data_IF_284963991344
#
_entry.id   IF_284963991344
#
_cell.length_a   1.000
_cell.length_b   1.000
_cell.length_c   1.000
_cell.angle_alpha   90.00
_cell.angle_beta   90.00
_cell.angle_gamma   90.00
#
_symmetry.space_group_name_H-M   'P 1'
#
loop_
_entity.id
_entity.type
_entity.pdbx_description
1 polymer ?
#
# COMPACT_ATOMS: atom_id res chain seq x y z
N UNK A 1 33.18 -10.83 -34.26
CA UNK A 1 32.23 -10.30 -34.49
C UNK A 1 31.19 -10.13 -32.96
N UNK A 2 30.86 -11.32 -33.03
CA UNK A 2 30.02 -11.44 -31.67
C UNK A 2 30.61 -11.21 -30.05
N UNK A 3 31.47 -10.87 -30.28
CA UNK A 3 32.25 -10.00 -28.68
C UNK A 3 31.38 -8.88 -28.72
N UNK A 4 31.74 -7.98 -29.77
CA UNK A 4 30.94 -6.63 -29.66
C UNK A 4 29.49 -6.23 -29.65
N UNK A 5 28.77 -7.46 -29.78
CA UNK A 5 27.12 -7.36 -29.66
C UNK A 5 26.69 -7.76 -28.44
N UNK A 6 27.80 -8.49 -27.65
CA UNK A 6 27.23 -9.26 -26.05
C UNK A 6 27.90 -8.00 -25.46
N UNK A 7 28.99 -6.92 -25.51
CA UNK A 7 29.21 -6.12 -24.33
C UNK A 7 27.85 -4.64 -24.65
N UNK A 8 27.72 -5.03 -25.71
CA UNK A 8 26.48 -3.87 -26.37
C UNK A 8 25.11 -4.36 -25.82
N UNK A 9 24.55 -5.62 -25.93
CA UNK A 9 23.31 -5.93 -25.18
C UNK A 9 23.66 -5.69 -23.82
N UNK A 10 24.91 -6.35 -23.43
CA UNK A 10 25.49 -5.87 -21.54
C UNK A 10 25.46 -4.94 -20.92
N UNK A 11 25.34 -3.80 -21.74
CA UNK A 11 25.09 -2.03 -21.32
C UNK A 11 23.85 -1.81 -21.47
N UNK A 12 23.51 -1.96 -22.76
CA UNK A 12 22.53 -1.37 -23.24
C UNK A 12 20.89 -2.07 -22.72
N UNK A 13 21.16 -3.11 -22.49
CA UNK A 13 19.88 -4.12 -22.02
C UNK A 13 19.65 -3.16 -20.32
N UNK A 14 20.31 -3.08 -19.49
CA UNK A 14 20.05 -2.71 -18.22
C UNK A 14 19.66 -1.32 -17.89
N UNK A 15 20.68 -0.53 -19.09
CA UNK A 15 20.03 0.52 -19.07
C UNK A 15 18.12 1.13 -19.92
N UNK A 16 17.91 0.29 -20.70
CA UNK A 16 16.62 0.43 -20.97
C UNK A 16 15.75 -0.39 -20.05
N UNK A 17 15.87 -1.05 -19.22
CA UNK A 17 15.23 -1.82 -18.28
C UNK A 17 15.00 -0.75 -17.13
N UNK A 18 16.34 -0.07 -16.83
CA UNK A 18 16.15 1.04 -15.66
C UNK A 18 15.31 2.32 -16.22
N UNK A 19 15.16 3.03 -17.53
CA UNK A 19 14.67 3.92 -18.28
C UNK A 19 12.60 3.04 -18.66
N UNK A 20 13.14 1.75 -18.61
CA UNK A 20 11.34 1.03 -18.57
C UNK A 20 10.30 1.32 -17.50
N UNK A 21 11.34 1.13 -16.35
CA UNK A 21 10.99 0.99 -14.78
C UNK A 21 10.82 2.38 -14.28
N UNK A 22 11.38 3.20 -14.68
CA UNK A 22 11.40 4.54 -14.25
C UNK A 22 10.19 5.44 -14.77
N UNK A 23 10.00 5.29 -16.38
CA UNK A 23 8.69 5.65 -17.12
C UNK A 23 7.53 4.72 -16.64
N UNK A 24 7.49 3.34 -16.41
CA UNK A 24 6.57 3.14 -15.72
C UNK A 24 5.73 3.22 -14.48
N UNK A 25 6.95 3.88 -13.61
CA UNK A 25 6.52 4.43 -11.94
C UNK A 25 6.23 5.90 -12.33
N UNK A 26 6.54 5.86 -13.05
CA UNK A 26 5.80 7.49 -13.87
C UNK A 26 4.62 7.50 -13.94
N UNK A 27 3.51 6.94 -15.40
CA UNK A 27 2.75 6.35 -15.53
C UNK A 27 2.03 5.95 -14.60
N UNK A 28 2.28 5.08 -13.69
CA UNK A 28 1.38 4.74 -12.56
C UNK A 28 1.46 6.43 -11.67
N UNK A 29 1.97 6.95 -11.22
CA UNK A 29 1.82 8.35 -9.92
C UNK A 29 0.62 9.09 -10.89
N UNK A 30 0.73 9.59 -12.55
CA UNK A 30 0.09 10.26 -13.07
C UNK A 30 -1.52 9.27 -13.27
N UNK A 31 -1.55 8.44 -13.38
CA UNK A 31 -2.36 7.54 -13.26
C UNK A 31 -3.58 7.82 -12.64
N UNK A 32 -2.63 7.75 -10.88
CA UNK A 32 -3.34 7.83 -9.82
C UNK A 32 -3.91 8.92 -9.40
N UNK A 33 -3.39 10.18 -9.71
CA UNK A 33 -3.29 11.72 -9.88
C UNK A 33 -4.94 11.69 -10.45
N UNK A 34 -4.54 11.07 -12.18
CA UNK A 34 -5.87 11.50 -12.88
C UNK A 34 -7.24 11.16 -12.32
N UNK A 35 -6.96 9.37 -11.73
CA UNK A 35 -8.44 8.97 -11.43
C UNK A 35 -8.52 9.65 -10.01
N UNK A 36 -7.65 10.16 -9.56
CA UNK A 36 -8.64 10.61 -8.33
C UNK A 36 -9.35 12.00 -8.85
N UNK A 37 -8.89 12.49 -9.62
CA UNK A 37 -9.47 13.93 -10.23
C UNK A 37 -11.14 13.88 -10.86
N UNK A 38 -10.67 12.16 -11.94
CA UNK A 38 -11.70 11.40 -12.60
C UNK A 38 -13.34 11.30 -11.46
N UNK A 39 -12.49 10.82 -10.10
CA UNK A 39 -13.85 10.26 -8.84
C UNK A 39 -14.44 11.51 -7.79
N UNK A 40 -13.51 12.52 -8.07
CA UNK A 40 -14.18 14.02 -7.24
C UNK A 40 -13.08 13.29 -5.89
N UNK A 41 -12.06 12.66 -5.42
CA UNK A 41 -11.28 12.25 -4.98
C UNK A 41 -10.01 13.09 -4.61
N UNK A 42 -9.69 13.33 -2.69
CA UNK A 42 -8.60 14.61 -2.81
C UNK A 42 -7.10 13.52 -3.24
N UNK A 43 -6.42 14.51 -3.83
CA UNK A 43 -4.94 13.71 -3.88
C UNK A 43 -3.84 14.65 -3.56
N UNK A 44 -3.24 13.80 -2.47
CA UNK A 44 -2.16 14.75 -2.26
C UNK A 44 -0.77 14.18 -2.57
N UNK A 45 0.11 15.15 -3.27
CA UNK A 45 1.76 14.54 -3.95
C UNK A 45 2.56 15.87 -2.98
N UNK A 46 3.76 15.53 -2.88
CA UNK A 46 4.71 16.50 -2.69
C UNK A 46 6.26 15.99 -1.52
N UNK A 47 7.03 16.29 -1.89
CA UNK A 47 8.35 16.34 -0.52
C UNK A 47 7.89 16.59 0.87
N UNK A 48 7.36 15.94 1.39
CA UNK A 48 6.96 15.82 2.83
C UNK A 48 5.71 16.70 3.34
N UNK A 49 4.69 15.72 3.04
CA UNK A 49 3.41 15.48 3.48
C UNK A 49 3.01 15.27 5.17
N UNK A 50 4.31 15.40 5.81
CA UNK A 50 4.59 14.90 7.52
C UNK A 50 5.75 15.51 8.19
N UNK A 51 6.50 16.11 7.57
CA UNK A 51 7.80 16.62 8.22
C UNK A 51 7.34 18.64 7.78
N UNK A 52 7.12 19.06 9.21
CA UNK A 52 7.29 20.31 9.16
C UNK A 52 8.48 21.21 8.19
N UNK A 53 8.30 21.85 7.13
CA UNK A 53 8.89 22.85 6.48
C UNK A 53 9.68 21.77 5.36
N UNK A 54 8.63 22.43 4.39
CA UNK A 54 9.08 22.36 2.68
C UNK A 54 7.27 22.27 1.90
N UNK A 55 8.03 23.67 1.48
CA UNK A 55 7.51 24.34 0.38
C UNK A 55 7.41 23.17 -1.12
N UNK A 56 6.37 22.51 -1.22
CA UNK A 56 6.17 22.24 -2.38
C UNK A 56 4.46 21.36 -2.55
N UNK A 57 3.39 21.42 -3.18
CA UNK A 57 2.30 21.07 -3.19
C UNK A 57 1.71 20.76 -1.52
N UNK A 58 1.19 21.55 -1.15
CA UNK A 58 -0.12 21.27 -0.44
C UNK A 58 -1.26 21.42 -0.81
N UNK A 59 -2.40 19.95 -0.50
CA UNK A 59 -3.72 20.56 -1.13
C UNK A 59 -4.03 21.39 -0.57
N UNK A 60 -4.95 22.37 -0.55
CA UNK A 60 -6.34 23.44 -0.56
C UNK A 60 -6.68 23.51 0.84
N UNK A 61 -6.92 22.51 1.67
CA UNK A 61 -7.30 22.18 2.69
C UNK A 61 -6.61 21.19 3.71
N UNK A 62 -6.16 21.22 4.38
CA UNK A 62 -5.83 19.89 5.34
C UNK A 62 -4.36 18.91 5.39
N UNK A 63 -4.48 18.24 6.88
CA UNK A 63 -3.19 17.43 6.58
C UNK A 63 -3.70 16.16 6.48
N UNK A 64 -2.91 15.03 5.58
CA UNK A 64 -3.26 13.91 5.45
C UNK A 64 -3.44 13.26 6.34
N UNK A 65 -4.74 12.27 6.72
CA UNK A 65 -4.48 10.93 7.82
C UNK A 65 -2.91 10.51 7.20
N UNK A 66 -2.36 9.82 8.82
CA UNK A 66 -1.35 8.64 8.08
C UNK A 66 -1.35 7.61 8.97
N UNK A 67 -2.15 6.56 8.38
CA UNK A 67 -2.50 4.96 9.28
C UNK A 67 -1.45 4.68 8.68
N UNK A 68 -1.20 3.54 9.70
CA UNK A 68 -0.42 2.62 9.62
C UNK A 68 1.06 2.55 9.41
N UNK A 69 1.39 4.17 9.56
CA UNK A 69 2.79 5.01 9.30
C UNK A 69 3.65 4.45 10.33
N UNK A 70 5.21 4.02 9.84
CA UNK A 70 6.10 3.11 10.64
C UNK A 70 7.15 4.53 11.15
N UNK A 71 7.92 4.35 12.08
CA UNK A 71 8.87 5.29 12.87
C UNK A 71 9.76 5.81 11.46
N UNK A 72 10.03 6.62 11.04
CA UNK A 72 11.34 7.48 10.16
C UNK A 72 10.44 7.33 8.98
N UNK A 73 9.29 6.72 8.31
CA UNK A 73 8.71 7.11 7.12
C UNK A 73 7.83 8.52 6.95
N UNK A 74 7.85 9.15 5.52
CA UNK A 74 7.32 10.05 5.19
C UNK A 74 6.33 10.08 4.30
N UNK A 75 5.21 10.48 4.40
CA UNK A 75 3.96 10.45 3.17
C UNK A 75 5.13 11.34 1.74
N UNK A 76 5.18 10.33 0.61
CA UNK A 76 5.35 10.73 -0.42
C UNK A 76 3.88 11.31 -1.43
N UNK A 77 3.04 10.37 -1.29
CA UNK A 77 1.69 10.64 -1.73
C UNK A 77 0.95 9.93 -1.00
N UNK A 78 -0.50 10.44 -1.06
CA UNK A 78 -1.48 10.53 -0.55
C UNK A 78 -3.01 10.41 -1.66
N UNK A 79 -3.83 9.66 -1.63
CA UNK A 79 -5.23 9.87 -2.24
C UNK A 79 -6.47 9.32 -0.90
N UNK A 80 -7.41 10.55 -0.59
CA UNK A 80 -8.65 9.80 0.03
C UNK A 80 -9.60 10.01 -1.02
N UNK A 81 -10.94 9.39 -0.63
CA UNK A 81 -12.27 9.63 -0.94
C UNK A 81 -12.72 8.63 -0.15
N UNK A 82 -14.43 8.43 -1.20
CA UNK A 82 -15.44 7.95 -0.81
C UNK A 82 -15.34 6.62 -1.96
N UNK A 83 -15.14 5.11 -1.31
CA UNK A 83 -15.78 4.40 -2.68
C UNK A 83 -16.40 3.46 -2.19
N UNK A 84 -17.81 2.55 -2.93
CA UNK A 84 -19.09 2.21 -2.29
C UNK A 84 -19.96 3.14 -1.03
N UNK A 85 -19.59 4.00 -0.66
CA UNK A 85 -20.01 4.78 0.34
C UNK A 85 -18.93 4.34 1.69
N UNK A 86 -17.70 3.82 1.64
CA UNK A 86 -16.67 3.70 2.34
C UNK A 86 -15.87 4.93 2.67
N UNK A 87 -15.40 5.61 3.58
CA UNK A 87 -13.86 6.57 3.21
C UNK A 87 -12.97 5.47 3.16
N UNK A 88 -12.21 6.02 2.41
CA UNK A 88 -11.33 4.72 1.91
C UNK A 88 -9.44 6.07 1.98
N UNK A 89 -8.55 5.31 1.62
CA UNK A 89 -7.22 6.17 1.53
C UNK A 89 -6.19 5.59 0.73
N UNK A 90 -5.03 5.41 0.26
CA UNK A 90 -4.11 5.52 -0.47
C UNK A 90 -2.92 5.93 0.26
N UNK A 91 -1.99 5.64 0.86
CA UNK A 91 -1.22 6.20 1.46
C UNK A 91 0.51 5.89 0.87
N UNK A 92 1.52 6.69 0.31
CA UNK A 92 2.54 6.19 -0.39
C UNK A 92 3.67 6.77 0.93
N UNK A 93 3.88 5.49 1.53
CA UNK A 93 5.54 6.02 2.15
C UNK A 93 6.77 5.82 1.81
N UNK A 94 7.92 6.84 2.61
CA UNK A 94 8.90 6.87 1.70
C UNK A 94 9.33 6.72 3.25
N UNK A 95 10.50 5.81 3.82
CA UNK A 95 11.72 5.62 4.26
C UNK A 95 12.56 6.10 3.71
N UNK A 96 13.56 7.01 3.84
CA UNK A 96 14.67 7.54 3.36
C UNK A 96 15.95 6.40 3.89
N UNK A 97 17.00 5.77 3.17
CA UNK A 97 17.96 4.76 3.66
C UNK A 97 18.81 5.66 4.39
N UNK A 98 19.43 4.71 5.56
CA UNK A 98 20.32 4.97 6.51
C UNK A 98 21.58 5.87 6.39
N UNK A 99 21.87 6.14 5.37
CA UNK A 99 23.65 6.44 4.49
C UNK A 99 23.61 6.03 3.65
N UNK A 100 25.07 5.27 3.61
CA UNK A 100 26.08 4.99 2.57
C UNK A 100 26.49 3.39 2.99
N UNK A 101 26.02 2.54 1.70
CA UNK A 101 26.68 1.26 2.12
C UNK A 101 27.98 1.41 1.98
N UNK A 102 28.93 -0.04 2.38
CA UNK A 102 30.21 -0.30 2.60
C UNK A 102 31.45 -0.15 0.95
N UNK A 103 30.48 -0.32 0.11
CA UNK A 103 30.97 0.11 -1.24
C UNK A 103 30.86 1.66 -1.71
N UNK A 104 30.41 2.85 -0.63
CA UNK A 104 30.57 4.10 -0.98
C UNK A 104 29.08 4.40 -1.60
N UNK A 105 27.97 2.90 -1.93
CA UNK A 105 26.84 3.71 -2.83
C UNK A 105 25.70 4.03 -1.84
N UNK A 106 25.31 5.24 -2.06
CA UNK A 106 23.66 5.80 -1.43
C UNK A 106 23.11 4.33 -0.94
N UNK A 107 22.54 4.19 0.30
CA UNK A 107 21.40 3.53 0.70
C UNK A 107 20.04 3.91 0.19
N UNK A 108 19.46 3.07 -0.97
CA UNK A 108 18.17 3.36 -1.49
C UNK A 108 17.28 3.51 -0.38
N UNK A 109 16.63 4.44 -0.41
CA UNK A 109 15.37 4.59 0.57
C UNK A 109 14.18 3.45 -0.05
N UNK A 110 13.53 3.25 0.78
CA UNK A 110 12.20 2.01 0.87
C UNK A 110 10.44 2.74 0.10
N UNK A 111 9.98 2.32 -0.46
CA UNK A 111 9.02 2.59 -0.90
C UNK A 111 7.66 1.65 -0.06
N UNK A 112 6.46 1.79 0.05
CA UNK A 112 5.30 0.97 0.97
C UNK A 112 4.35 2.01 0.47
N UNK A 113 3.56 1.48 -0.27
CA UNK A 113 2.39 1.86 -0.24
C UNK A 113 0.91 0.82 0.77
N UNK A 114 0.21 1.78 1.21
CA UNK A 114 -0.59 1.40 2.11
C UNK A 114 -2.28 1.98 1.39
N UNK A 115 -3.07 0.62 1.23
CA UNK A 115 -4.68 0.98 0.87
C UNK A 115 -5.61 0.57 2.27
N UNK A 116 -6.08 1.73 2.35
CA UNK A 116 -7.08 1.06 3.58
C UNK A 116 -8.86 1.59 3.08
N UNK A 117 -9.65 0.91 3.87
CA UNK A 117 -10.97 1.71 3.66
C UNK A 117 -11.39 1.53 5.47
N UNK A 118 -12.31 1.80 5.87
CA UNK A 118 -13.28 2.21 7.14
C UNK A 118 -14.06 1.50 7.27
N UNK A 119 -14.19 0.57 8.39
CA UNK A 119 -15.38 -0.27 8.58
C UNK A 119 -16.63 0.19 9.39
N UNK A 120 -17.70 -0.50 8.65
CA UNK A 120 -18.84 -0.16 10.15
C UNK A 120 -18.68 -0.25 11.68
N UNK A 121 -17.98 -1.72 11.57
CA UNK A 121 -17.78 -2.46 13.14
C UNK A 121 -16.01 -1.85 13.47
N UNK A 122 -16.17 -1.83 14.64
CA UNK A 122 -14.81 -2.05 15.32
C UNK A 122 -14.01 -3.63 14.87
N UNK A 123 -12.95 -4.03 14.88
CA UNK A 123 -11.88 -5.01 14.78
C UNK A 123 -10.44 -4.53 15.56
N UNK A 124 -10.49 -5.93 16.18
CA UNK A 124 -9.42 -6.35 16.90
C UNK A 124 -7.85 -5.83 16.14
N UNK A 125 -6.71 -5.22 16.40
CA UNK A 125 -5.71 -4.66 15.87
C UNK A 125 -4.62 -6.00 15.86
N UNK A 126 -5.21 -6.00 13.94
CA UNK A 126 -4.06 -8.14 14.18
C UNK A 126 -3.45 -7.62 12.81
N UNK A 127 -2.36 -7.59 12.66
CA UNK A 127 -1.36 -8.03 11.40
C UNK A 127 -1.18 -9.41 10.62
N UNK A 128 -1.84 -9.74 9.69
CA UNK A 128 -2.08 -11.03 8.98
C UNK A 128 -1.10 -10.69 8.51
N UNK A 129 0.00 -12.19 8.10
CA UNK A 129 0.78 -12.47 7.72
C UNK A 129 0.61 -13.62 6.82
N UNK A 130 0.12 -13.48 5.40
CA UNK A 130 -0.04 -14.57 4.61
C UNK A 130 1.38 -15.13 3.71
N UNK A 131 1.78 -16.14 4.51
CA UNK A 131 2.85 -17.26 3.77
C UNK A 131 2.24 -18.75 3.02
N UNK A 132 2.43 -18.56 2.06
CA UNK A 132 1.76 -19.69 1.51
C UNK A 132 0.31 -19.59 1.81
N UNK A 133 -0.65 -21.24 2.41
CA UNK A 133 -1.54 -21.33 2.50
C UNK A 133 -2.07 -21.22 4.12
N UNK A 134 -0.91 -19.97 5.24
CA UNK A 134 -0.90 -20.20 6.51
C UNK A 134 -1.23 -18.85 6.58
N UNK A 135 -2.36 -18.47 7.62
CA UNK A 135 -2.69 -16.98 7.35
C UNK A 135 -2.90 -16.88 9.36
N UNK A 136 -1.35 -16.20 9.52
CA UNK A 136 -0.08 -15.67 10.98
C UNK A 136 -0.88 -14.49 11.23
N UNK A 137 -2.00 -14.07 12.09
CA UNK A 137 -2.24 -13.08 12.67
C UNK A 137 -0.95 -12.71 13.81
N UNK A 138 -0.49 -11.33 14.11
CA UNK A 138 0.18 -10.87 15.06
C UNK A 138 -0.31 -10.45 16.53
N UNK A 139 -1.72 -10.85 16.40
CA UNK A 139 -2.38 -11.05 18.03
C UNK A 139 -3.36 -12.11 18.09
N UNK A 140 -2.44 -13.23 19.19
CA UNK A 140 -3.25 -14.43 19.01
C UNK A 140 -4.68 -14.68 19.13
N UNK A 141 -5.03 -13.57 19.73
CA UNK A 141 -6.27 -13.27 20.30
C UNK A 141 -7.80 -13.11 18.74
N UNK A 142 -7.19 -12.91 17.82
CA UNK A 142 -8.06 -13.05 16.77
C UNK A 142 -7.67 -14.20 15.96
N UNK A 143 -9.05 -14.80 16.05
CA UNK A 143 -9.50 -15.96 14.91
C UNK A 143 -9.65 -15.48 14.01
N UNK A 144 -9.72 -15.83 12.83
CA UNK A 144 -10.62 -15.25 11.72
C UNK A 144 -11.19 -16.66 10.95
N UNK A 145 -12.67 -15.98 10.79
CA UNK A 145 -13.98 -16.56 10.47
C UNK A 145 -13.22 -17.40 9.30
N UNK A 146 -13.74 -18.45 9.16
CA UNK A 146 -13.22 -19.71 8.09
C UNK A 146 -13.45 -18.79 6.70
N UNK A 147 -14.51 -18.45 6.50
CA UNK A 147 -14.97 -17.88 4.88
C UNK A 147 -13.77 -16.44 4.93
N UNK A 148 -13.50 -15.78 6.08
CA UNK A 148 -12.73 -14.76 6.06
C UNK A 148 -11.29 -15.39 5.68
N UNK A 149 -10.62 -16.43 6.21
CA UNK A 149 -9.95 -16.89 6.35
C UNK A 149 -9.36 -17.48 4.43
N UNK A 150 -10.35 -18.75 4.23
CA UNK A 150 -10.41 -19.03 2.70
C UNK A 150 -10.34 -17.84 1.68
N UNK A 151 -10.88 -16.82 2.05
CA UNK A 151 -11.10 -15.49 0.80
C UNK A 151 -9.67 -14.87 1.16
N UNK A 152 -8.97 -14.62 2.27
CA UNK A 152 -7.74 -14.13 2.17
C UNK A 152 -6.27 -14.39 1.53
N UNK A 153 -6.48 -15.87 1.98
CA UNK A 153 -5.84 -17.15 1.19
C UNK A 153 -5.81 -16.75 -0.38
N UNK A 154 -7.55 -17.22 -0.80
CA UNK A 154 -7.44 -16.73 -2.30
C UNK A 154 -6.87 -15.41 -3.28
N UNK A 155 -6.40 -14.90 -2.20
CA UNK A 155 -6.18 -13.36 -2.23
C UNK A 155 -4.40 -13.28 -2.28
N UNK A 156 -3.71 -14.08 -1.22
CA UNK A 156 -2.80 -13.73 -1.04
C UNK A 156 -1.57 -13.14 -2.06
N UNK A 157 -1.53 -13.71 -2.95
CA UNK A 157 -0.27 -13.14 -4.18
C UNK A 157 -0.60 -11.91 -4.24
N UNK A 158 -1.74 -10.97 -4.31
CA UNK A 158 -1.60 -9.55 -4.40
C UNK A 158 -1.33 -8.83 -3.32
N UNK A 159 -1.45 -9.26 -2.09
CA UNK A 159 -1.16 -8.71 -0.77
C UNK A 159 0.41 -8.97 -0.41
N UNK A 160 1.14 -7.74 0.11
CA UNK A 160 2.39 -8.37 1.16
C UNK A 160 1.71 -8.35 2.70
N UNK A 161 0.73 -7.32 3.20
CA UNK A 161 0.43 -7.60 4.33
C UNK A 161 -1.15 -7.11 4.38
N UNK A 162 -1.67 -7.58 5.05
CA UNK A 162 -2.99 -7.34 5.63
C UNK A 162 -3.09 -7.00 6.97
N UNK A 163 -3.87 -5.64 7.11
CA UNK A 163 -4.22 -5.22 8.50
C UNK A 163 -5.68 -5.01 9.10
N UNK A 164 -5.58 -5.25 10.16
CA UNK A 164 -6.96 -4.63 10.91
C UNK A 164 -6.68 -3.86 11.94
N UNK A 165 -7.34 -2.24 12.32
CA UNK A 165 -7.31 -1.87 13.43
C UNK A 165 -7.85 -1.10 13.42
N UNK A 166 -8.81 -0.96 15.04
CA UNK A 166 -9.65 -0.05 15.06
C UNK A 166 -10.84 -0.65 13.92
N UNK A 167 -11.70 0.38 13.17
CA UNK A 167 -12.62 0.31 12.75
C UNK A 167 -11.36 0.60 10.61
N UNK A 168 -10.61 -0.21 10.76
CA UNK A 168 -9.92 0.53 9.13
C UNK A 168 -9.20 -1.46 9.14
N UNK A 169 -9.80 -1.91 7.93
CA UNK A 169 -8.80 -2.73 7.15
C UNK A 169 -8.13 -1.95 6.01
N UNK A 170 -6.63 -2.48 5.88
CA UNK A 170 -5.91 -2.11 5.14
C UNK A 170 -5.24 -3.51 4.51
N UNK A 171 -4.36 -3.15 3.24
CA UNK A 171 -3.49 -3.82 2.72
C UNK A 171 -2.33 -3.18 2.43
N UNK A 172 -1.60 -3.76 2.27
CA UNK A 172 0.23 -3.40 1.82
C UNK A 172 0.04 -4.10 0.28
N UNK A 173 0.26 -3.59 -0.59
CA UNK A 173 0.29 -4.19 -1.65
C UNK A 173 1.91 -4.37 -2.09
N UNK A 174 2.10 -5.34 -2.97
CA UNK A 174 3.76 -5.47 -3.04
C UNK A 174 4.28 -4.51 -3.99
N UNK A 175 3.42 -3.77 -5.08
CA UNK A 175 3.78 -2.10 -5.81
C UNK A 175 2.91 -1.61 -5.90
N UNK A 176 3.48 -0.19 -6.02
CA UNK A 176 2.22 0.87 -6.18
C UNK A 176 0.90 0.23 -7.14
N UNK A 177 -0.12 0.03 -7.18
CA UNK A 177 -1.45 -0.30 -7.83
C UNK A 177 -1.64 0.55 -9.15
N UNK A 178 -1.38 0.60 -10.29
CA UNK A 178 -2.39 1.07 -11.04
C UNK A 178 -3.82 1.21 -11.03
N UNK A 179 -4.23 2.53 -11.60
CA UNK A 179 -6.08 3.22 -11.47
C UNK A 179 -6.76 1.92 -11.21
N UNK A 180 -6.67 0.97 -12.57
CA UNK A 180 -7.35 -0.40 -12.52
C UNK A 180 -7.24 -1.37 -11.27
N UNK A 181 -6.13 -1.46 -10.81
CA UNK A 181 -5.62 -2.38 -9.38
C UNK A 181 -6.42 -1.73 -8.53
N UNK A 182 -5.97 -0.52 -8.19
CA UNK A 182 -6.45 0.25 -7.26
C UNK A 182 -7.95 0.10 -6.90
N UNK A 183 -9.01 0.25 -8.31
CA UNK A 183 -10.16 0.13 -7.95
C UNK A 183 -10.39 -1.25 -7.59
N UNK A 184 -10.04 -2.50 -8.13
CA UNK A 184 -9.93 -3.51 -7.74
C UNK A 184 -9.88 -4.18 -6.38
N UNK A 185 -8.60 -3.40 -5.49
CA UNK A 185 -8.30 -3.21 -4.25
C UNK A 185 -9.12 -2.41 -3.64
N UNK A 186 -10.15 -1.67 -3.99
CA UNK A 186 -10.85 -1.01 -3.22
C UNK A 186 -12.09 -1.39 -3.23
N UNK A 187 -12.52 -2.68 -3.71
CA UNK A 187 -13.46 -3.36 -4.12
C UNK A 187 -13.51 -4.17 -2.79
N UNK A 188 -12.64 -5.06 -3.22
CA UNK A 188 -11.58 -6.36 -2.43
C UNK A 188 -11.69 -5.87 -0.86
N UNK A 189 -10.97 -4.78 -0.46
CA UNK A 189 -11.63 -3.81 0.96
C UNK A 189 -12.86 -3.72 1.49
N UNK A 190 -13.86 -3.05 0.39
CA UNK A 190 -14.80 -2.79 0.43
C UNK A 190 -15.48 -4.01 1.20
N UNK A 191 -15.92 -5.49 0.02
CA UNK A 191 -16.61 -6.17 0.28
C UNK A 191 -15.75 -7.34 1.84
N UNK A 192 -14.28 -7.07 2.03
CA UNK A 192 -13.93 -7.63 3.71
C UNK A 192 -14.90 -6.34 4.47
N UNK A 193 -14.72 -5.27 4.53
CA UNK A 193 -15.55 -3.85 5.52
C UNK A 193 -16.77 -4.52 5.59
N UNK A 194 -17.66 -4.79 4.94
CA UNK A 194 -18.80 -5.48 4.56
C UNK A 194 -19.24 -6.43 5.61
N UNK A 195 -18.62 -7.42 5.35
CA UNK A 195 -18.25 -8.92 6.40
C UNK A 195 -17.46 -8.52 7.44
N UNK A 196 -17.50 -7.54 7.98
CA UNK A 196 -16.67 -7.31 9.71
C UNK A 196 -18.16 -7.56 10.50
N UNK A 197 -17.89 -7.94 11.68
CA UNK A 197 -16.37 -8.04 12.40
C UNK A 197 -15.93 -9.81 11.61
N UNK A 198 -14.67 -9.59 11.02
CA UNK A 198 -13.83 -10.47 10.78
C UNK A 198 -13.50 -11.79 11.37
N UNK A 199 -13.89 -11.40 12.96
CA UNK A 199 -13.28 -12.34 14.19
C UNK A 199 -14.89 -13.25 13.99
N UNK A 200 -14.27 -14.79 14.56
CA UNK A 200 -15.11 -15.80 15.42
C UNK A 200 -15.44 -15.31 16.60
N UNK A 201 -17.15 -15.01 17.38
CA UNK A 201 -17.14 -15.26 18.23
C UNK A 201 -16.31 -15.95 19.24
N UNK A 202 -15.93 -15.62 20.40
CA UNK A 202 -15.13 -16.80 20.69
C UNK A 202 -16.08 -17.54 21.31
N UNK A 203 -16.28 -19.11 21.15
CA UNK A 203 -17.16 -20.12 21.72
C UNK A 203 -17.56 -19.68 23.63
N UNK A 204 -18.86 -19.32 23.69
CA UNK A 204 -19.15 -18.90 24.91
C UNK A 204 -18.61 -20.25 26.22
N UNK A 205 -17.62 -19.30 27.05
CA UNK A 205 -17.42 -20.41 27.98
C UNK A 205 -18.59 -20.89 28.84
N UNK A 206 -18.72 -22.09 28.44
CA UNK A 206 -20.39 -22.82 29.44
C UNK A 206 -19.33 -23.83 30.24
#
# INVERSE_FOLDING_TARGET
MTAWIIAIVAVALPVVLAAWWILAGAAKKRGLATLARERGWDFYSGARLGAAGGRHEQPVTGRAPAPLRRAGESIDQAVVGTHRGKPFGVYRYHRPGAGFRQDGTRESGSLRTVVHVETGAAMPDCTLSISGSEVDCSNPAFVPRPEVRDWLTANAGRCREFHTSGRTVAVVPKTLPSGKQLLRTLDYLADVADRAPLTATPPDRV
#
